data_IF_497963642797
#
_entry.id   IF_497963642797
#
_cell.length_a   1.000
_cell.length_b   1.000
_cell.length_c   1.000
_cell.angle_alpha   90.00
_cell.angle_beta   90.00
_cell.angle_gamma   90.00
#
_symmetry.space_group_name_H-M   'P 1'
#
loop_
_entity.id
_entity.type
_entity.pdbx_description
1 polymer ?
#
# COMPACT_ATOMS: atom_id res chain seq x y z
N UNK A 1 -23.71 -15.58 -51.15
CA UNK A 1 -23.18 -15.67 -50.54
C UNK A 1 -22.46 -15.10 -50.00
N UNK A 2 -22.49 -13.52 -48.91
CA UNK A 2 -21.49 -12.51 -48.61
C UNK A 2 -21.24 -13.01 -46.90
N UNK A 3 -20.46 -13.44 -47.11
CA UNK A 3 -19.47 -13.47 -45.10
C UNK A 3 -19.16 -12.49 -44.86
N UNK A 4 -20.25 -11.32 -44.41
CA UNK A 4 -19.71 -9.95 -43.72
C UNK A 4 -18.40 -10.56 -42.59
N UNK A 5 -17.44 -10.41 -42.20
CA UNK A 5 -15.89 -11.00 -41.39
C UNK A 5 -17.05 -9.63 -40.66
N UNK A 6 -17.28 -10.51 -39.41
CA UNK A 6 -17.66 -8.91 -37.77
C UNK A 6 -16.11 -8.72 -37.78
N UNK A 7 -16.30 -7.41 -38.06
CA UNK A 7 -14.73 -6.87 -37.59
C UNK A 7 -15.25 -6.64 -35.78
N UNK A 8 -15.22 -7.83 -35.10
CA UNK A 8 -15.04 -7.69 -33.71
C UNK A 8 -13.65 -6.91 -33.11
N UNK A 9 -13.83 -5.60 -33.07
CA UNK A 9 -12.65 -4.74 -32.79
C UNK A 9 -13.01 -4.87 -30.82
N UNK A 10 -13.05 -6.42 -30.51
CA UNK A 10 -12.20 -6.40 -29.21
C UNK A 10 -10.89 -5.74 -28.44
N UNK A 11 -10.45 -6.06 -27.60
CA UNK A 11 -9.39 -5.38 -26.91
C UNK A 11 -8.29 -6.14 -27.86
N UNK A 12 -7.07 -5.53 -28.27
CA UNK A 12 -6.41 -6.25 -29.04
C UNK A 12 -5.62 -6.89 -28.32
N UNK A 13 -5.60 -8.51 -28.37
CA UNK A 13 -5.37 -9.70 -27.51
C UNK A 13 -3.98 -8.96 -27.43
N UNK A 14 -3.07 -8.44 -28.00
CA UNK A 14 -1.68 -7.91 -27.82
C UNK A 14 -1.32 -7.80 -26.42
N UNK A 15 -2.47 -7.00 -25.97
CA UNK A 15 -2.13 -6.09 -24.19
C UNK A 15 -2.43 -7.23 -23.19
N UNK A 16 -2.97 -8.09 -23.28
CA UNK A 16 -2.91 -9.11 -22.51
C UNK A 16 -1.97 -9.96 -22.31
N UNK A 17 -1.22 -10.03 -23.52
CA UNK A 17 0.10 -10.65 -23.38
C UNK A 17 1.11 -9.70 -22.75
N UNK A 18 1.17 -8.75 -22.82
CA UNK A 18 2.21 -7.35 -22.69
C UNK A 18 1.99 -7.43 -20.99
N UNK A 19 0.48 -7.34 -20.68
CA UNK A 19 0.39 -7.38 -19.31
C UNK A 19 0.72 -9.23 -18.68
N UNK A 20 0.68 -9.65 -18.82
CA UNK A 20 0.85 -10.98 -18.60
C UNK A 20 2.31 -10.95 -18.29
N UNK A 21 3.38 -10.76 -19.20
CA UNK A 21 4.95 -10.54 -19.07
C UNK A 21 5.19 -9.19 -18.39
N UNK A 22 4.53 -8.56 -17.70
CA UNK A 22 5.41 -7.27 -17.24
C UNK A 22 4.68 -7.58 -15.65
N UNK A 23 3.20 -8.68 -15.37
CA UNK A 23 2.70 -8.88 -14.16
C UNK A 23 3.75 -9.99 -13.71
N UNK A 24 4.41 -10.86 -14.35
CA UNK A 24 5.15 -11.90 -14.60
C UNK A 24 6.71 -11.19 -13.78
N UNK A 25 7.16 -10.01 -14.78
CA UNK A 25 8.36 -9.29 -14.16
C UNK A 25 8.19 -8.93 -12.90
N UNK A 26 7.17 -8.16 -12.69
CA UNK A 26 6.92 -7.58 -11.36
C UNK A 26 6.93 -8.61 -10.41
N UNK A 27 6.73 -9.97 -10.59
CA UNK A 27 6.59 -10.61 -9.18
C UNK A 27 7.97 -11.32 -9.51
N UNK A 28 8.56 -11.19 -10.17
CA UNK A 28 10.12 -11.92 -9.97
C UNK A 28 11.24 -11.38 -9.83
N UNK A 29 10.90 -9.54 -10.37
CA UNK A 29 11.70 -8.27 -9.25
C UNK A 29 10.86 -8.42 -7.48
N UNK A 30 10.05 -8.28 -7.41
CA UNK A 30 9.41 -8.96 -6.34
C UNK A 30 10.10 -9.88 -5.27
N UNK A 31 10.34 -10.95 -6.22
CA UNK A 31 10.84 -11.88 -5.33
C UNK A 31 12.27 -11.67 -5.49
N UNK A 32 13.30 -11.27 -6.12
CA UNK A 32 14.44 -10.78 -5.97
C UNK A 32 15.06 -9.50 -5.10
N UNK A 33 13.85 -8.51 -5.00
CA UNK A 33 13.87 -7.77 -3.61
C UNK A 33 14.30 -8.45 -2.60
N UNK A 34 13.79 -9.89 -2.25
CA UNK A 34 14.01 -10.59 -0.82
C UNK A 34 15.41 -11.17 -0.69
N UNK A 35 16.22 -11.15 -1.74
CA UNK A 35 17.38 -11.31 -1.40
C UNK A 35 18.42 -10.25 -1.30
N UNK A 36 18.13 -9.22 -0.84
CA UNK A 36 18.51 -7.52 -0.19
C UNK A 36 18.00 -7.99 0.99
N UNK A 37 18.78 -8.18 1.83
CA UNK A 37 19.21 -8.08 3.71
C UNK A 37 18.58 -6.88 4.19
N UNK A 38 18.41 -7.20 5.49
CA UNK A 38 17.49 -6.31 5.84
C UNK A 38 18.12 -4.74 6.17
N UNK A 39 16.34 -4.05 5.43
CA UNK A 39 17.13 -2.72 5.94
C UNK A 39 15.49 -1.69 5.66
N UNK A 40 15.23 -0.76 5.15
CA UNK A 40 14.17 0.81 5.26
C UNK A 40 14.02 -0.15 3.46
N UNK A 41 15.25 -0.52 3.04
CA UNK A 41 15.16 -0.68 1.24
C UNK A 41 14.46 -1.95 0.97
N UNK A 42 13.71 -2.91 2.02
CA UNK A 42 13.14 -4.07 1.63
C UNK A 42 11.66 -3.54 1.72
N UNK A 43 11.63 -2.51 2.51
CA UNK A 43 10.23 -2.24 3.11
C UNK A 43 9.57 -1.11 2.28
N UNK A 44 10.58 -0.12 1.64
CA UNK A 44 9.84 0.66 0.47
C UNK A 44 10.03 -0.27 -0.78
N UNK A 45 10.49 -0.98 -1.27
CA UNK A 45 10.99 -1.83 -2.54
C UNK A 45 9.39 -2.52 -2.55
N UNK A 46 9.03 -3.41 -1.28
CA UNK A 46 7.88 -4.08 -1.03
C UNK A 46 6.74 -3.61 -1.49
N UNK A 47 6.57 -1.82 -0.59
CA UNK A 47 5.59 -1.36 -0.73
C UNK A 47 5.57 -0.34 -2.58
N UNK A 48 6.93 -0.75 -3.35
CA UNK A 48 6.33 -0.46 -4.21
C UNK A 48 5.78 -1.01 -5.53
N UNK A 49 6.43 -2.43 -5.33
CA UNK A 49 6.24 -3.50 -6.10
C UNK A 49 4.48 -3.93 -5.88
N UNK A 50 4.00 -3.69 -4.54
CA UNK A 50 2.95 -3.96 -3.95
C UNK A 50 1.53 -2.60 -5.21
N UNK A 51 2.20 -1.34 -5.02
CA UNK A 51 1.83 -0.37 -5.97
C UNK A 51 1.45 -0.62 -7.30
N UNK A 52 3.01 -0.98 -8.30
CA UNK A 52 2.68 -1.16 -9.58
C UNK A 52 2.39 -2.08 -9.79
N UNK A 53 2.10 -3.50 -8.68
CA UNK A 53 1.24 -4.43 -9.41
C UNK A 53 -0.30 -4.17 -9.13
N UNK A 54 -0.61 -3.52 -7.75
CA UNK A 54 -2.56 -3.14 -7.81
C UNK A 54 -2.30 -1.66 -8.92
N UNK A 55 -1.55 -0.98 -9.42
CA UNK A 55 -1.82 -0.13 -10.34
C UNK A 55 -2.21 -1.06 -12.13
N UNK A 56 -1.71 -1.98 -12.00
CA UNK A 56 -1.29 -2.59 -13.60
C UNK A 56 -2.90 -3.58 -13.70
N UNK A 57 -3.03 -4.09 -12.54
CA UNK A 57 -3.97 -4.67 -12.11
C UNK A 57 -5.21 -3.75 -12.62
N UNK A 58 -5.78 -2.87 -11.67
CA UNK A 58 -6.73 -1.63 -11.86
C UNK A 58 -6.55 -1.38 -13.75
N UNK A 59 -5.50 -0.75 -13.89
CA UNK A 59 -5.47 -0.22 -15.43
C UNK A 59 -5.77 -1.03 -16.74
N UNK A 60 -5.56 -2.54 -16.35
CA UNK A 60 -6.46 -3.64 -17.21
C UNK A 60 -7.32 -4.62 -16.85
N UNK A 61 -7.77 -4.61 -15.77
CA UNK A 61 -8.59 -5.87 -14.98
C UNK A 61 -9.77 -5.19 -14.97
N UNK A 62 -10.01 -4.06 -14.14
CA UNK A 62 -10.07 -2.80 -13.84
C UNK A 62 -11.07 -1.84 -15.63
N UNK A 63 -10.29 -2.15 -16.26
CA UNK A 63 -10.40 -1.32 -18.41
C UNK A 63 -10.35 -0.10 -17.87
N UNK A 64 -9.52 0.38 -16.73
CA UNK A 64 -9.80 1.83 -16.69
C UNK A 64 -9.44 3.14 -17.16
N UNK A 65 -8.74 2.41 -18.83
CA UNK A 65 -8.49 3.52 -19.67
C UNK A 65 -9.51 3.71 -20.94
N UNK A 66 -10.41 2.54 -20.85
CA UNK A 66 -11.78 2.49 -21.87
C UNK A 66 -12.98 3.32 -21.25
N UNK A 67 -13.44 3.18 -19.93
CA UNK A 67 -14.54 3.47 -19.16
C UNK A 67 -14.64 4.85 -18.84
N UNK A 68 -15.89 5.07 -18.30
CA UNK A 68 -16.16 6.63 -17.95
C UNK A 68 -15.71 6.71 -16.85
N UNK A 69 -14.28 8.56 -17.03
CA UNK A 69 -14.15 9.14 -15.46
C UNK A 69 -14.94 8.94 -14.39
N UNK A 70 -15.76 8.88 -14.24
CA UNK A 70 -16.88 8.92 -13.13
C UNK A 70 -17.22 7.26 -11.90
N UNK A 71 -16.53 6.05 -13.11
CA UNK A 71 -16.73 4.86 -12.35
C UNK A 71 -15.06 5.19 -12.17
N UNK A 72 -13.97 5.43 -12.67
CA UNK A 72 -12.61 5.61 -11.90
C UNK A 72 -12.47 6.93 -10.99
N UNK A 73 -13.39 7.43 -10.99
CA UNK A 73 -13.42 8.59 -9.48
C UNK A 73 -14.17 7.78 -8.48
N UNK A 74 -14.90 6.77 -8.90
CA UNK A 74 -15.72 6.06 -7.46
C UNK A 74 -14.74 5.52 -6.56
N UNK A 75 -13.85 4.79 -7.45
CA UNK A 75 -13.13 3.30 -7.00
C UNK A 75 -12.33 3.86 -6.22
N UNK A 76 -11.19 4.86 -7.03
CA UNK A 76 -10.19 5.37 -6.77
C UNK A 76 -10.08 6.86 -5.73
N UNK A 77 -11.37 7.53 -5.42
CA UNK A 77 -11.53 7.88 -4.22
C UNK A 77 -11.59 7.55 -2.88
N UNK A 78 -12.05 6.62 -2.52
CA UNK A 78 -12.48 5.97 -1.47
C UNK A 78 -10.87 5.63 -0.68
N UNK A 79 -9.78 4.97 -1.23
CA UNK A 79 -8.18 4.34 -0.82
C UNK A 79 -7.75 5.49 -1.07
N UNK A 80 -7.92 6.81 -1.92
CA UNK A 80 -6.82 7.80 -1.82
C UNK A 80 -7.46 8.78 -0.28
N UNK A 81 -8.98 8.67 0.24
CA UNK A 81 -9.30 9.61 1.43
C UNK A 81 -9.08 8.91 2.58
N UNK A 82 -8.63 7.36 2.03
CA UNK A 82 -8.74 6.77 3.35
C UNK A 82 -6.97 7.03 3.27
N UNK A 83 -5.92 6.84 2.65
CA UNK A 83 -4.69 7.53 2.65
C UNK A 83 -4.63 8.82 3.07
N UNK A 84 -5.03 9.52 3.16
CA UNK A 84 -5.58 11.06 3.44
C UNK A 84 -5.72 11.21 4.31
N UNK A 85 -6.80 10.51 4.98
CA UNK A 85 -7.35 10.28 6.68
C UNK A 85 -5.82 10.07 7.29
N UNK A 86 -5.34 8.70 7.19
CA UNK A 86 -4.25 7.74 7.56
C UNK A 86 -2.92 9.01 7.73
N UNK A 87 -2.58 9.82 6.87
CA UNK A 87 -1.91 10.66 6.86
C UNK A 87 -2.04 11.73 8.02
N UNK A 88 -3.20 12.29 7.51
CA UNK A 88 -3.65 13.25 8.86
C UNK A 88 -3.75 13.02 10.30
N UNK A 89 -4.49 11.36 10.53
CA UNK A 89 -4.16 11.32 11.83
C UNK A 89 -2.76 10.56 12.17
N UNK A 90 -1.80 10.25 11.47
CA UNK A 90 -0.32 9.92 11.44
C UNK A 90 0.48 11.39 11.98
N UNK A 91 -0.04 12.75 11.42
CA UNK A 91 0.87 13.77 11.82
C UNK A 91 -0.15 14.17 13.40
N UNK A 92 -1.39 14.09 13.48
CA UNK A 92 -1.77 14.61 14.87
C UNK A 92 -1.65 13.71 16.02
N UNK A 93 -1.17 12.50 15.60
CA UNK A 93 -0.65 11.30 16.34
C UNK A 93 1.10 11.87 17.18
N UNK A 94 1.89 12.34 16.24
CA UNK A 94 3.08 13.14 16.44
C UNK A 94 2.57 14.42 17.54
N UNK A 95 1.81 14.96 16.87
CA UNK A 95 1.23 16.26 18.12
C UNK A 95 0.74 16.15 19.27
N UNK A 96 0.22 14.96 19.59
CA UNK A 96 -0.29 14.53 20.47
C UNK A 96 0.70 13.89 21.80
N UNK A 97 1.35 13.05 20.74
CA UNK A 97 2.72 12.64 21.81
C UNK A 97 3.67 13.60 21.97
N UNK A 98 4.10 14.38 21.45
CA UNK A 98 4.87 15.65 21.65
C UNK A 98 4.09 16.83 22.81
N UNK A 99 3.21 17.06 22.83
CA UNK A 99 2.21 17.72 23.84
C UNK A 99 2.27 17.09 25.10
N UNK A 100 2.16 15.75 25.23
CA UNK A 100 1.96 14.57 26.20
C UNK A 100 4.00 15.17 26.88
N UNK A 101 4.82 14.87 26.21
CA UNK A 101 5.95 15.02 26.44
C UNK A 101 5.94 16.34 26.83
N UNK A 102 5.75 17.40 26.24
CA UNK A 102 6.15 18.98 26.83
C UNK A 102 5.58 19.35 28.16
N UNK A 103 4.26 19.31 28.09
CA UNK A 103 3.48 19.43 28.93
C UNK A 103 2.80 18.75 30.22
N UNK A 104 3.00 17.15 29.92
CA UNK A 104 2.03 16.22 30.84
C UNK A 104 3.38 15.59 31.82
N UNK A 105 4.37 15.53 30.89
CA UNK A 105 5.94 15.28 32.01
C UNK A 105 5.65 14.11 31.47
N UNK A 106 5.16 13.26 30.27
CA UNK A 106 5.46 11.91 29.84
C UNK A 106 7.13 12.20 29.60
N UNK A 107 7.72 10.90 30.36
CA UNK A 107 9.08 10.84 29.73
C UNK A 107 9.39 10.26 28.31
N UNK A 108 10.01 10.79 27.61
CA UNK A 108 10.38 10.73 26.13
C UNK A 108 11.03 9.23 25.96
N UNK A 109 11.75 8.50 27.01
CA UNK A 109 12.44 7.49 26.81
C UNK A 109 11.95 6.96 28.48
N UNK A 110 10.37 5.83 28.11
CA UNK A 110 10.43 5.55 29.98
C UNK A 110 11.59 4.53 30.05
N UNK A 111 12.11 4.26 31.21
CA UNK A 111 12.82 3.32 31.49
C UNK A 111 11.99 2.61 32.35
N UNK A 112 11.97 0.89 31.47
CA UNK A 112 10.91 0.24 32.10
C UNK A 112 11.33 0.07 33.88
N UNK A 113 10.03 0.17 34.19
CA UNK A 113 10.29 -0.07 35.94
C UNK A 113 10.37 -1.44 36.49
N UNK A 114 11.09 -1.30 36.79
CA UNK A 114 11.61 -3.01 37.47
C UNK A 114 10.21 -3.69 38.10
N UNK A 115 10.14 -4.74 38.04
CA UNK A 115 8.96 -5.64 38.53
C UNK A 115 8.56 -5.14 39.71
N UNK A 116 7.56 -5.18 40.42
CA UNK A 116 6.92 -5.00 41.51
C UNK A 116 7.70 -6.06 42.42
N UNK A 117 8.36 -5.70 43.18
CA UNK A 117 8.85 -6.26 44.44
C UNK A 117 7.95 -6.41 45.15
N UNK A 118 7.16 -7.89 45.15
CA UNK A 118 6.24 -8.34 45.92
C UNK A 118 7.29 -8.81 47.63
N UNK A 119 8.13 -7.47 48.23
CA UNK A 119 8.76 -7.79 49.53
C UNK A 119 7.05 -7.87 50.52
N UNK A 120 6.70 -9.11 50.93
CA UNK A 120 5.48 -9.35 51.54
C UNK A 120 5.88 -9.29 52.61
N UNK A 121 4.82 -8.53 53.65
CA UNK A 121 4.98 -7.86 54.87
C UNK A 121 5.40 -9.12 56.07
N UNK A 122 6.66 -8.58 56.81
CA UNK A 122 7.18 -8.90 57.59
C UNK A 122 7.15 -8.22 58.91
N UNK A 123 6.39 -7.71 59.10
CA UNK A 123 6.22 -6.63 60.62
C UNK A 123 4.72 -7.09 61.26
#
# INVERSE_FOLDING_TARGET
MQHAAGEHHGPPMWMYYFVWGLLFVVSAFSYATDFLDRGVLRWTLILFFMFVKAGFIMAIFMHLSYERITLITAILVPPIALLFLIGLMATESDYTWLTRVVYMGEEANPVPLPPPSHAGGAH
#
